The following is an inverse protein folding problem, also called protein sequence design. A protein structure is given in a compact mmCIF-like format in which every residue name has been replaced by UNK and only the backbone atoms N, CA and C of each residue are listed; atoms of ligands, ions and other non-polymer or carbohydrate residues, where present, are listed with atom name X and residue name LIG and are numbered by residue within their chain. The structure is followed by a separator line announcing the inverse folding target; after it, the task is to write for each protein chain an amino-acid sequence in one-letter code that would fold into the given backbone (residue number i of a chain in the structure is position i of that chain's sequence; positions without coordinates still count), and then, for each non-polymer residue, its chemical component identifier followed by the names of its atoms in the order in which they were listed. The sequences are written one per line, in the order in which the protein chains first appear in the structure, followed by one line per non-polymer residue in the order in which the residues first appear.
data_IF_015267693677
#
_entry.id   IF_015267693677
#
_cell.length_a   1.000
_cell.length_b   1.000
_cell.length_c   1.000
_cell.angle_alpha   90.00
_cell.angle_beta   90.00
_cell.angle_gamma   90.00
#
_symmetry.space_group_name_H-M   'P 1'
#
loop_
_entity.id
_entity.type
_entity.pdbx_description
1 polymer ?
#
# COMPACT_ATOMS: atom_id res chain seq x y z
N UNK A 1 -81.07 30.36 73.73
CA UNK A 1 -80.95 29.31 73.05
C UNK A 1 -81.47 29.43 71.42
N UNK A 2 -82.65 30.56 71.18
CA UNK A 2 -83.33 30.26 70.12
C UNK A 2 -83.10 31.73 68.96
N UNK A 3 -81.57 32.65 69.41
CA UNK A 3 -81.54 33.28 68.54
C UNK A 3 -80.11 32.85 67.68
N UNK A 4 -79.61 31.98 68.00
CA UNK A 4 -78.61 31.41 67.44
C UNK A 4 -78.90 30.41 66.28
N UNK A 5 -79.66 29.96 66.26
CA UNK A 5 -80.95 29.61 64.91
C UNK A 5 -81.12 30.14 63.68
N UNK A 6 -81.68 31.19 64.29
CA UNK A 6 -81.89 32.35 63.29
C UNK A 6 -80.90 32.91 62.43
N UNK A 7 -79.89 33.25 63.10
CA UNK A 7 -79.07 33.53 62.46
C UNK A 7 -78.25 31.92 61.90
N UNK A 8 -77.91 31.62 62.07
CA UNK A 8 -77.37 30.48 60.93
C UNK A 8 -78.08 30.12 60.15
N UNK A 9 -79.61 29.84 60.34
CA UNK A 9 -80.29 29.53 59.09
C UNK A 9 -80.53 31.06 58.24
N UNK A 10 -80.37 31.93 58.09
CA UNK A 10 -79.99 33.12 57.01
C UNK A 10 -78.39 33.07 56.87
N UNK A 11 -77.77 32.62 57.14
CA UNK A 11 -76.47 32.41 56.46
C UNK A 11 -76.18 31.33 55.49
N UNK A 12 -77.14 30.08 55.95
CA UNK A 12 -77.08 28.97 55.13
C UNK A 12 -77.84 29.28 53.71
N UNK A 13 -78.63 29.71 53.56
CA UNK A 13 -79.69 30.33 52.52
C UNK A 13 -78.74 30.88 51.32
N UNK A 14 -77.87 31.94 51.99
CA UNK A 14 -76.96 32.64 50.65
C UNK A 14 -75.84 31.59 50.29
N UNK A 15 -75.66 30.67 50.40
CA UNK A 15 -74.61 29.78 49.95
C UNK A 15 -75.17 28.72 48.91
N UNK A 16 -76.23 29.00 48.68
CA UNK A 16 -76.71 28.00 47.36
C UNK A 16 -77.91 28.61 46.06
N UNK A 17 -77.25 30.09 46.08
CA UNK A 17 -77.70 30.97 44.72
C UNK A 17 -76.54 30.71 44.01
N UNK A 18 -76.92 29.60 42.92
CA UNK A 18 -76.48 29.30 41.49
C UNK A 18 -76.32 30.81 40.89
N UNK A 19 -75.31 31.59 41.16
CA UNK A 19 -75.07 32.33 40.26
C UNK A 19 -75.25 32.32 38.86
N UNK A 20 -76.24 32.64 38.04
CA UNK A 20 -76.51 32.23 36.83
C UNK A 20 -75.51 33.36 35.58
N UNK A 21 -74.06 33.24 36.23
CA UNK A 21 -72.95 33.83 35.53
C UNK A 21 -71.85 32.56 35.61
N UNK A 22 -71.85 31.77 34.27
CA UNK A 22 -70.95 31.53 34.00
C UNK A 22 -69.03 31.78 34.04
N UNK A 23 -68.56 31.11 34.78
CA UNK A 23 -66.87 31.89 35.20
C UNK A 23 -66.58 30.07 34.45
N UNK A 24 -66.81 29.95 33.41
CA UNK A 24 -65.94 28.86 32.68
C UNK A 24 -65.06 29.76 32.04
N UNK A 25 -63.68 29.55 31.20
CA UNK A 25 -63.24 30.23 30.99
C UNK A 25 -63.78 30.61 29.37
N UNK A 26 -63.41 31.40 28.75
CA UNK A 26 -63.77 31.36 27.56
C UNK A 26 -63.27 30.43 26.16
N UNK A 27 -64.25 29.60 25.55
CA UNK A 27 -63.86 28.46 24.52
C UNK A 27 -62.46 29.17 23.68
N UNK A 28 -61.11 28.87 24.18
CA UNK A 28 -60.30 28.78 23.60
C UNK A 28 -60.30 27.91 21.96
N UNK A 29 -60.40 28.99 20.93
CA UNK A 29 -60.16 28.28 19.17
C UNK A 29 -59.19 27.76 19.11
N UNK A 30 -58.56 26.59 18.45
CA UNK A 30 -57.67 26.37 18.27
C UNK A 30 -56.62 27.05 17.32
N UNK A 31 -57.19 27.85 16.79
CA UNK A 31 -56.44 28.54 15.58
C UNK A 31 -55.46 29.57 16.29
N UNK A 32 -56.27 30.12 17.55
CA UNK A 32 -55.03 31.25 18.59
C UNK A 32 -54.09 30.75 19.17
N UNK A 33 -53.99 29.13 19.15
CA UNK A 33 -52.69 28.73 19.74
C UNK A 33 -51.93 28.05 18.48
N UNK A 34 -52.14 27.68 17.04
CA UNK A 34 -51.44 27.48 16.38
C UNK A 34 -51.03 28.54 14.99
N UNK A 35 -50.01 28.82 15.28
CA UNK A 35 -49.09 29.44 14.10
C UNK A 35 -48.89 28.25 13.20
N UNK A 36 -49.69 28.37 12.50
CA UNK A 36 -49.11 26.81 11.32
C UNK A 36 -48.43 27.01 10.70
N UNK A 37 -48.08 28.94 10.29
CA UNK A 37 -46.71 28.86 9.38
C UNK A 37 -45.64 29.06 9.73
N UNK A 38 -45.51 28.99 11.15
CA UNK A 38 -44.29 29.12 11.97
C UNK A 38 -44.28 27.58 12.34
N UNK A 39 -44.66 26.78 12.62
CA UNK A 39 -44.83 24.91 12.31
C UNK A 39 -44.36 24.79 10.88
N UNK A 40 -44.84 24.98 10.21
CA UNK A 40 -44.79 24.83 8.17
C UNK A 40 -43.17 25.01 8.18
N UNK A 41 -42.73 26.23 8.65
CA UNK A 41 -41.17 26.71 8.64
C UNK A 41 -40.60 25.40 9.32
N UNK A 42 -40.70 25.86 10.42
CA UNK A 42 -40.07 24.70 11.13
C UNK A 42 -39.60 23.31 10.45
N UNK A 43 -40.52 22.70 10.28
CA UNK A 43 -40.93 21.33 9.54
C UNK A 43 -40.15 21.34 8.08
N UNK A 44 -40.11 22.74 7.43
CA UNK A 44 -38.56 22.91 6.64
C UNK A 44 -37.82 22.63 6.27
N UNK A 45 -37.35 23.29 7.52
CA UNK A 45 -35.75 23.29 8.22
C UNK A 45 -35.38 22.17 8.55
N UNK A 46 -36.37 21.76 9.96
CA UNK A 46 -35.69 20.30 9.45
C UNK A 46 -35.73 19.53 8.82
N UNK A 47 -36.52 19.00 8.00
CA UNK A 47 -36.50 18.22 6.37
C UNK A 47 -35.44 18.41 5.94
N UNK A 48 -34.93 19.80 5.72
CA UNK A 48 -33.59 20.07 5.05
C UNK A 48 -32.28 19.65 6.04
N UNK A 49 -32.44 19.52 7.59
CA UNK A 49 -31.48 19.78 8.23
C UNK A 49 -31.16 18.18 8.10
N UNK A 50 -32.62 17.39 7.81
CA UNK A 50 -32.33 15.78 8.17
C UNK A 50 -31.64 15.26 6.83
N UNK A 51 -32.44 16.06 5.24
CA UNK A 51 -31.69 15.61 4.11
C UNK A 51 -30.06 15.63 4.59
N UNK A 52 -29.42 16.72 4.54
CA UNK A 52 -28.14 17.34 4.58
C UNK A 52 -27.26 16.19 5.71
N UNK A 53 -27.98 15.54 6.86
CA UNK A 53 -27.74 14.82 7.72
C UNK A 53 -27.96 13.83 7.40
N UNK A 54 -28.14 12.99 6.75
CA UNK A 54 -28.76 11.60 6.25
C UNK A 54 -27.67 11.69 5.03
N UNK A 55 -27.43 12.39 3.78
CA UNK A 55 -26.18 13.04 2.95
C UNK A 55 -24.61 12.68 3.48
N UNK A 56 -24.52 13.28 4.63
CA UNK A 56 -23.72 13.36 5.13
C UNK A 56 -23.19 12.14 5.85
N UNK A 57 -23.95 11.76 6.52
CA UNK A 57 -23.55 9.77 6.99
C UNK A 57 -23.72 8.84 6.41
N UNK A 58 -24.12 9.22 4.92
CA UNK A 58 -23.96 8.19 3.82
C UNK A 58 -22.51 8.31 3.31
N UNK A 59 -21.81 9.41 3.16
CA UNK A 59 -20.56 10.15 2.90
C UNK A 59 -19.68 9.47 3.46
N UNK A 60 -19.79 9.64 5.07
CA UNK A 60 -18.90 9.32 5.87
C UNK A 60 -19.21 7.53 6.05
N UNK A 61 -19.99 6.94 5.98
CA UNK A 61 -20.13 5.79 5.76
C UNK A 61 -19.29 4.60 4.65
N UNK A 62 -19.67 5.49 3.62
CA UNK A 62 -18.90 5.44 2.44
C UNK A 62 -17.55 5.57 2.68
N UNK A 63 -16.95 6.39 3.00
CA UNK A 63 -15.47 6.55 2.99
C UNK A 63 -14.82 5.31 3.92
N UNK A 64 -15.80 5.44 5.36
CA UNK A 64 -15.16 4.71 6.26
C UNK A 64 -15.38 2.78 5.66
N UNK A 65 -15.87 2.39 4.97
CA UNK A 65 -16.60 1.36 4.04
C UNK A 65 -15.45 0.79 3.04
N UNK A 66 -14.71 2.44 2.66
CA UNK A 66 -13.62 1.84 1.84
C UNK A 66 -12.44 1.73 2.19
N UNK A 67 -12.43 2.50 3.92
CA UNK A 67 -11.30 1.98 4.46
C UNK A 67 -10.15 3.51 3.78
N UNK A 68 -10.36 4.55 3.03
CA UNK A 68 -9.50 4.84 2.30
C UNK A 68 -8.30 4.56 1.09
N UNK A 69 -9.44 3.59 0.73
CA UNK A 69 -9.07 3.35 -0.66
C UNK A 69 -9.42 4.04 -1.68
N UNK A 70 -7.89 4.76 -2.36
CA UNK A 70 -8.30 5.75 -3.84
C UNK A 70 -8.26 4.70 -4.93
N UNK A 71 -9.23 4.71 -5.98
CA UNK A 71 -8.87 4.16 -6.82
C UNK A 71 -8.03 4.73 -8.12
N UNK A 72 -7.45 6.05 -7.83
CA UNK A 72 -5.76 6.62 -7.96
C UNK A 72 -4.43 5.84 -7.42
N UNK A 73 -4.52 5.16 -7.66
CA UNK A 73 -3.26 3.97 -7.85
C UNK A 73 -2.83 3.87 -8.98
N UNK A 74 -2.48 4.66 -9.46
CA UNK A 74 -1.61 4.81 -10.92
C UNK A 74 -1.03 3.59 -11.23
N UNK A 75 -1.49 2.94 -11.13
CA UNK A 75 0.05 1.88 -11.44
C UNK A 75 1.20 2.44 -12.58
N UNK A 76 1.57 3.30 -12.86
CA UNK A 76 2.50 3.67 -13.61
C UNK A 76 3.93 3.34 -13.69
N UNK A 77 3.66 2.05 -14.94
CA UNK A 77 4.76 2.13 -15.12
C UNK A 77 5.92 2.71 -16.03
N UNK A 78 7.12 2.76 -14.95
CA UNK A 78 8.37 4.67 -15.39
C UNK A 78 8.74 3.82 -17.52
N UNK A 79 7.89 3.98 -18.21
CA UNK A 79 8.78 4.30 -19.48
C UNK A 79 9.82 5.28 -19.79
N UNK A 80 11.15 4.85 -19.73
CA UNK A 80 11.59 5.82 -20.37
C UNK A 80 11.88 6.26 -22.03
N UNK A 81 11.88 6.92 -22.74
CA UNK A 81 11.59 7.14 -24.37
C UNK A 81 12.60 6.42 -24.86
N UNK A 82 13.95 6.54 -24.25
CA UNK A 82 14.91 5.31 -24.69
C UNK A 82 14.96 3.76 -24.90
N UNK A 83 13.68 3.43 -24.23
CA UNK A 83 13.76 1.48 -23.69
C UNK A 83 13.65 0.75 -25.12
N UNK A 84 13.04 1.12 -26.03
CA UNK A 84 13.14 0.81 -27.40
C UNK A 84 14.62 0.53 -28.42
N UNK A 85 15.06 1.48 -28.26
CA UNK A 85 16.52 1.92 -28.86
C UNK A 85 17.37 0.91 -27.87
N UNK A 86 17.42 1.21 -26.68
CA UNK A 86 18.37 0.16 -25.66
C UNK A 86 17.88 -0.78 -26.37
N UNK A 87 16.33 -1.44 -25.84
CA UNK A 87 16.39 -2.89 -26.35
C UNK A 87 16.79 -3.99 -27.82
N UNK A 88 16.84 -2.84 -28.82
CA UNK A 88 17.27 -3.19 -29.96
C UNK A 88 19.04 -3.26 -29.51
N UNK A 89 19.52 -2.41 -29.72
CA UNK A 89 20.72 -2.16 -29.32
C UNK A 89 21.54 -3.07 -28.74
N UNK A 90 21.09 -3.56 -27.87
CA UNK A 90 20.79 -4.92 -26.91
C UNK A 90 20.59 -6.49 -27.56
N UNK A 91 19.80 -6.47 -28.08
CA UNK A 91 19.34 -7.61 -29.71
C UNK A 91 20.52 -7.69 -30.23
N UNK A 92 21.40 -6.70 -30.97
CA UNK A 92 22.42 -6.18 -32.23
C UNK A 92 23.34 -6.81 -31.41
N UNK A 93 23.67 -6.34 -30.62
CA UNK A 93 24.98 -6.77 -29.25
C UNK A 93 24.95 -8.69 -28.94
N UNK A 94 23.54 -9.08 -28.81
CA UNK A 94 23.34 -10.25 -28.40
C UNK A 94 23.91 -10.88 -29.68
N UNK A 95 23.18 -10.68 -30.70
CA UNK A 95 23.48 -11.39 -31.91
C UNK A 95 25.13 -11.46 -32.89
N UNK A 96 25.49 -10.56 -32.64
CA UNK A 96 26.99 -10.14 -32.70
C UNK A 96 27.77 -10.93 -31.92
N UNK A 97 27.19 -11.30 -30.51
CA UNK A 97 27.81 -12.37 -29.28
C UNK A 97 27.78 -14.04 -29.74
N UNK A 98 27.01 -14.09 -30.34
CA UNK A 98 26.52 -15.58 -30.75
C UNK A 98 27.15 -15.71 -32.54
N UNK A 99 27.22 -14.82 -32.88
CA UNK A 99 28.05 -14.96 -34.39
C UNK A 99 29.29 -15.26 -33.57
N UNK A 100 30.05 -14.23 -33.20
CA UNK A 100 31.33 -14.80 -32.36
C UNK A 100 31.69 -15.58 -31.67
N UNK A 101 31.10 -16.22 -31.03
CA UNK A 101 31.28 -17.28 -30.44
C UNK A 101 30.96 -18.36 -31.25
N UNK A 102 30.05 -18.57 -31.79
CA UNK A 102 30.22 -19.59 -33.13
C UNK A 102 31.39 -19.41 -34.09
N UNK A 103 31.41 -18.53 -34.22
CA UNK A 103 33.38 -18.67 -35.21
C UNK A 103 34.24 -18.67 -34.40
N UNK A 104 34.21 -18.97 -33.13
CA UNK A 104 35.31 -19.01 -32.10
C UNK A 104 34.92 -20.88 -32.12
N UNK A 105 33.85 -21.03 -31.99
CA UNK A 105 33.80 -22.96 -32.17
C UNK A 105 34.77 -23.44 -33.18
N UNK A 106 34.09 -22.66 -34.71
CA UNK A 106 34.47 -23.16 -35.93
C UNK A 106 35.95 -23.00 -36.39
N UNK A 107 36.32 -22.22 -35.66
CA UNK A 107 37.93 -21.75 -36.17
C UNK A 107 38.86 -22.57 -35.24
N UNK A 108 39.44 -23.58 -36.22
CA UNK A 108 40.82 -24.15 -35.67
C UNK A 108 41.72 -23.15 -35.01
N UNK A 109 41.84 -24.04 -33.58
CA UNK A 109 43.08 -22.89 -32.86
C UNK A 109 44.19 -23.22 -33.93
N UNK A 110 45.46 -22.24 -34.03
CA UNK A 110 46.83 -22.31 -34.39
C UNK A 110 47.62 -23.34 -33.84
N UNK A 111 47.47 -23.07 -32.15
CA UNK A 111 48.10 -23.85 -31.09
C UNK A 111 47.79 -25.08 -30.83
N UNK A 112 48.32 -26.18 -30.27
CA UNK A 112 48.08 -27.17 -29.97
C UNK A 112 47.66 -27.16 -27.70
N UNK A 113 46.19 -26.70 -28.02
CA UNK A 113 45.37 -26.88 -26.76
C UNK A 113 46.12 -27.67 -25.57
N UNK A 114 46.12 -28.61 -25.92
CA UNK A 114 46.11 -30.35 -25.35
C UNK A 114 47.02 -30.10 -24.61
N UNK A 115 48.68 -29.72 -25.50
CA UNK A 115 49.84 -29.57 -24.81
C UNK A 115 49.86 -28.53 -23.64
N UNK A 116 49.07 -27.31 -24.20
CA UNK A 116 49.66 -25.88 -23.29
C UNK A 116 48.68 -26.28 -21.92
N UNK A 117 47.51 -26.95 -22.18
CA UNK A 117 46.62 -27.22 -20.62
C UNK A 117 47.99 -28.09 -19.80
N UNK A 118 48.06 -29.21 -20.76
CA UNK A 118 48.99 -30.16 -19.85
C UNK A 118 50.65 -29.35 -19.14
N UNK A 119 51.15 -28.71 -20.12
CA UNK A 119 52.51 -28.02 -19.41
C UNK A 119 51.77 -26.97 -18.25
N UNK A 120 50.48 -26.10 -18.41
CA UNK A 120 49.75 -25.32 -17.51
C UNK A 120 49.88 -26.44 -16.17
N UNK A 121 49.15 -27.84 -16.58
CA UNK A 121 48.87 -28.42 -15.08
C UNK A 121 50.50 -28.75 -14.03
N UNK A 122 51.20 -29.29 -15.48
CA UNK A 122 52.43 -29.73 -14.67
C UNK A 122 53.52 -28.53 -14.30
N UNK A 123 53.19 -27.22 -14.93
CA UNK A 123 53.32 -26.26 -14.20
C UNK A 123 53.09 -25.49 -12.89
N UNK A 124 51.51 -25.48 -12.55
CA UNK A 124 50.79 -25.61 -11.10
C UNK A 124 51.20 -26.21 -9.84
N UNK A 125 51.57 -27.83 -10.76
CA UNK A 125 51.87 -29.26 -9.62
C UNK A 125 53.18 -28.44 -9.09
N UNK A 126 54.16 -28.20 -10.11
CA UNK A 126 55.53 -27.68 -10.01
C UNK A 126 55.70 -26.22 -9.00
N UNK A 127 54.92 -25.04 -9.30
CA UNK A 127 54.85 -24.30 -8.48
C UNK A 127 54.14 -24.65 -6.58
N UNK A 128 53.06 -25.58 -7.03
CA UNK A 128 52.63 -25.98 -5.27
C UNK A 128 54.10 -26.95 -4.69
N UNK A 129 54.95 -27.59 -5.43
CA UNK A 129 55.71 -28.15 -4.46
C UNK A 129 56.65 -26.86 -4.20
N UNK A 130 57.09 -26.04 -5.02
CA UNK A 130 58.17 -25.26 -4.84
C UNK A 130 58.04 -23.57 -3.94
N UNK A 131 56.26 -23.47 -3.88
CA UNK A 131 55.87 -22.17 -3.12
C UNK A 131 55.87 -23.05 -1.35
N UNK A 132 56.95 -21.68 -0.87
CA UNK A 132 56.11 -22.04 0.91
C UNK A 132 54.89 -22.01 1.40
N UNK A 133 53.52 -21.58 0.90
CA UNK A 133 53.04 -21.51 0.75
C UNK A 133 52.06 -21.65 -0.19
N UNK A 134 51.45 -23.07 -0.57
CA UNK A 134 50.79 -23.53 -1.60
C UNK A 134 48.97 -23.04 -1.61
N UNK A 135 48.06 -23.32 -2.62
CA UNK A 135 47.04 -22.67 -3.36
C UNK A 135 45.90 -23.17 -1.91
N UNK A 136 45.74 -22.86 -1.50
CA UNK A 136 44.23 -23.30 0.10
C UNK A 136 45.45 -22.58 1.31
N UNK A 137 46.64 -22.76 1.69
CA UNK A 137 47.38 -22.53 2.59
C UNK A 137 46.69 -21.54 3.67
N UNK A 138 45.92 -20.24 3.23
CA UNK A 138 45.65 -18.84 4.06
C UNK A 138 43.91 -19.84 5.14
N UNK A 139 43.81 -21.07 4.87
CA UNK A 139 42.59 -22.21 5.33
C UNK A 139 43.38 -22.71 6.63
N UNK A 140 44.48 -22.56 6.90
CA UNK A 140 45.10 -23.00 8.09
C UNK A 140 46.27 -21.70 8.96
N UNK A 141 45.50 -20.48 8.60
CA UNK A 141 45.87 -19.23 9.44
C UNK A 141 44.75 -19.30 10.90
N UNK A 142 45.92 -19.28 11.95
CA UNK A 142 44.88 -19.33 12.73
C UNK A 142 43.93 -17.91 13.04
N UNK A 143 42.96 -17.63 13.44
CA UNK A 143 41.87 -16.62 13.26
C UNK A 143 42.23 -15.65 14.03
N UNK A 144 43.34 -14.31 13.52
CA UNK A 144 43.40 -14.21 14.88
C UNK A 144 44.99 -12.64 14.10
N UNK A 145 45.80 -13.33 13.22
CA UNK A 145 46.81 -13.10 12.86
C UNK A 145 46.65 -12.05 11.71
N UNK A 146 46.59 -10.78 12.02
CA UNK A 146 46.31 -9.89 10.30
C UNK A 146 47.99 -9.86 9.81
N UNK A 147 47.88 -10.05 8.52
CA UNK A 147 49.12 -9.43 7.90
C UNK A 147 49.31 -8.84 7.19
N UNK A 148 50.01 -7.94 7.43
CA UNK A 148 50.49 -7.00 6.74
C UNK A 148 50.08 -6.69 5.04
N UNK A 149 48.94 -5.98 4.48
CA UNK A 149 48.33 -5.31 3.66
C UNK A 149 49.30 -5.21 2.27
N UNK A 150 50.08 -6.58 1.84
CA UNK A 150 50.89 -5.94 0.58
C UNK A 150 49.98 -5.98 -0.83
N UNK A 151 50.12 -4.63 -1.43
CA UNK A 151 49.42 -4.35 -2.40
C UNK A 151 49.55 -5.11 -3.60
N UNK A 152 48.88 -6.14 -3.94
CA UNK A 152 49.03 -7.24 -4.72
C UNK A 152 48.19 -6.75 -5.65
N UNK A 153 48.72 -5.79 -6.88
CA UNK A 153 48.13 -5.59 -8.53
C UNK A 153 47.40 -7.03 -9.09
N UNK A 154 46.88 -7.91 -8.18
CA UNK A 154 45.96 -9.08 -8.87
C UNK A 154 44.89 -8.55 -9.20
N UNK A 155 44.30 -7.93 -10.13
CA UNK A 155 43.15 -8.00 -10.81
C UNK A 155 42.75 -9.55 -10.81
N UNK A 156 41.94 -9.67 -10.22
CA UNK A 156 41.05 -10.94 -9.84
C UNK A 156 39.83 -11.22 -10.89
N UNK A 157 40.17 -11.55 -11.40
CA UNK A 157 39.18 -11.90 -12.72
C UNK A 157 38.66 -13.26 -12.18
N UNK A 158 37.52 -12.83 -11.01
CA UNK A 158 36.67 -14.10 -10.59
C UNK A 158 36.14 -14.77 -12.47
N UNK A 159 35.91 -16.43 -11.67
CA UNK A 159 35.51 -16.90 -12.60
C UNK A 159 33.84 -15.80 -12.94
N UNK A 160 34.15 -15.58 -14.38
CA UNK A 160 32.23 -15.02 -14.64
C UNK A 160 31.15 -16.44 -14.43
N UNK A 161 30.91 -16.26 -13.17
CA UNK A 161 30.09 -17.34 -12.88
C UNK A 161 29.10 -17.42 -13.67
N UNK A 162 28.11 -18.30 -14.30
CA UNK A 162 27.18 -18.12 -14.90
C UNK A 162 26.14 -16.61 -14.15
N UNK A 163 25.62 -15.87 -14.99
CA UNK A 163 24.70 -14.75 -14.46
C UNK A 163 23.31 -15.60 -14.15
N UNK A 164 23.06 -14.99 -12.99
CA UNK A 164 22.09 -15.31 -12.30
C UNK A 164 20.64 -15.40 -12.99
N UNK A 165 21.07 -14.23 -14.16
CA UNK A 165 19.66 -13.85 -15.18
C UNK A 165 19.49 -14.55 -16.10
N UNK A 166 19.86 -16.14 -16.12
CA UNK A 166 19.91 -16.98 -17.48
C UNK A 166 17.98 -17.87 -16.95
N UNK A 167 17.33 -17.05 -16.91
CA UNK A 167 15.49 -17.52 -16.88
C UNK A 167 15.51 -17.99 -17.95
N UNK A 168 15.56 -18.89 -18.45
CA UNK A 168 14.75 -19.55 -19.89
C UNK A 168 14.98 -19.48 -21.05
N UNK A 169 16.46 -19.42 -22.26
CA UNK A 169 16.09 -19.21 -23.05
C UNK A 169 15.76 -21.14 -23.61
N UNK A 170 14.68 -21.50 -23.29
CA UNK A 170 14.38 -22.93 -23.95
C UNK A 170 14.34 -22.68 -25.64
N UNK A 171 15.66 -22.96 -26.13
CA UNK A 171 15.82 -23.02 -27.83
C UNK A 171 15.03 -24.41 -27.68
N UNK A 172 13.63 -24.16 -28.32
CA UNK A 172 12.78 -25.05 -28.91
C UNK A 172 13.21 -25.26 -30.47
N UNK A 173 14.35 -26.46 -29.83
CA UNK A 173 14.45 -27.38 -31.04
C UNK A 173 13.37 -28.08 -31.76
N UNK A 174 12.57 -27.21 -32.61
CA UNK A 174 11.42 -28.10 -33.49
C UNK A 174 12.01 -28.62 -35.04
N UNK A 175 12.20 -30.06 -34.84
CA UNK A 175 12.63 -30.99 -35.95
C UNK A 175 11.01 -31.21 -37.18
#
# INVERSE_FOLDING_TARGET
MLFVAVLFCRAFELKKSHGLIDLSPPREYPHYSQRLKQKEAREYQDALIEGENTRLRNSIMHVIKMGGYVDSRNDYIRRSLNSDKRKRIQAEHHQANVRLVQKLHSTQTLYPTIKFESDWKKQQRFKQRICRYPQGWEQFKEPGIKTPRTRTSSVSLAPIGPSKRTKSIEIEQKA
#
